data_IF_650698762117
#
_entry.id   IF_650698762117
#
_cell.length_a   1.000
_cell.length_b   1.000
_cell.length_c   1.000
_cell.angle_alpha   90.00
_cell.angle_beta   90.00
_cell.angle_gamma   90.00
#
_symmetry.space_group_name_H-M   'P 1'
#
loop_
_entity.id
_entity.type
_entity.pdbx_description
1 polymer ?
#
# COMPACT_ATOMS: atom_id res chain seq x y z
N UNK A 1 -16.20 -14.39 -16.41
CA UNK A 1 -16.01 -13.70 -14.79
C UNK A 1 -16.46 -12.74 -14.67
N UNK A 2 -16.48 -11.89 -15.61
CA UNK A 2 -16.48 -10.38 -15.82
C UNK A 2 -18.02 -9.23 -16.16
N UNK A 3 -18.93 -10.31 -16.07
CA UNK A 3 -20.50 -10.17 -15.73
C UNK A 3 -21.04 -8.93 -15.19
N UNK A 4 -21.16 -8.08 -15.76
CA UNK A 4 -22.27 -7.03 -14.89
C UNK A 4 -21.17 -5.88 -13.90
N UNK A 5 -19.79 -5.86 -13.69
CA UNK A 5 -19.32 -4.99 -12.89
C UNK A 5 -18.13 -4.41 -14.33
N UNK A 6 -18.45 -2.84 -14.47
CA UNK A 6 -17.59 -1.81 -15.56
C UNK A 6 -16.48 -1.68 -14.75
N UNK A 7 -16.02 -1.96 -13.13
CA UNK A 7 -15.12 -2.10 -12.34
C UNK A 7 -13.66 -3.17 -13.33
N UNK A 8 -14.28 -4.50 -12.90
CA UNK A 8 -14.21 -5.27 -13.41
C UNK A 8 -13.60 -5.29 -14.89
N UNK A 9 -14.81 -5.31 -15.47
CA UNK A 9 -14.50 -5.32 -17.07
C UNK A 9 -13.05 -3.91 -17.40
N UNK A 10 -13.19 -3.03 -16.82
CA UNK A 10 -12.09 -1.88 -17.25
C UNK A 10 -11.09 -2.14 -16.69
N UNK A 11 -10.91 -2.74 -15.11
CA UNK A 11 -9.68 -3.28 -14.69
C UNK A 11 -9.17 -4.40 -16.05
N UNK A 12 -9.68 -5.55 -15.69
CA UNK A 12 -9.10 -6.43 -16.72
C UNK A 12 -8.92 -5.82 -18.24
N UNK A 13 -9.45 -5.16 -18.57
CA UNK A 13 -8.84 -4.21 -19.99
C UNK A 13 -7.47 -3.81 -20.05
N UNK A 14 -7.37 -2.73 -19.15
CA UNK A 14 -6.00 -1.82 -19.08
C UNK A 14 -5.28 -2.64 -18.45
N UNK A 15 -5.62 -3.64 -18.08
CA UNK A 15 -4.21 -4.78 -17.12
C UNK A 15 -3.76 -5.75 -18.48
N UNK A 16 -4.61 -6.14 -19.17
CA UNK A 16 -4.31 -6.64 -20.50
C UNK A 16 -4.02 -5.39 -21.99
N UNK A 17 -3.71 -4.41 -21.86
CA UNK A 17 -3.60 -3.54 -22.79
C UNK A 17 -4.93 -3.84 -24.05
N UNK A 18 -5.61 -3.78 -23.64
CA UNK A 18 -7.30 -3.43 -23.88
C UNK A 18 -7.82 -2.38 -23.96
N UNK A 19 -7.94 -1.51 -25.03
CA UNK A 19 -8.93 -0.17 -24.55
C UNK A 19 -10.48 -0.19 -24.54
N UNK A 20 -10.74 0.05 -23.26
CA UNK A 20 -12.26 0.54 -22.66
C UNK A 20 -12.95 1.52 -23.37
N UNK A 21 -14.31 1.00 -23.33
CA UNK A 21 -15.18 1.97 -24.28
C UNK A 21 -16.06 1.89 -23.54
N UNK A 22 -16.96 3.56 -23.31
CA UNK A 22 -17.93 3.77 -22.81
C UNK A 22 -18.85 3.63 -23.46
N UNK A 23 -20.15 3.18 -23.22
CA UNK A 23 -21.08 3.11 -23.92
C UNK A 23 -21.80 4.37 -23.67
N UNK A 24 -22.23 4.40 -22.47
CA UNK A 24 -23.29 5.04 -21.64
C UNK A 24 -22.00 5.90 -20.57
N UNK A 25 -22.36 6.91 -20.06
CA UNK A 25 -21.56 7.59 -19.20
C UNK A 25 -22.56 8.16 -18.00
N UNK A 26 -23.15 6.90 -17.42
CA UNK A 26 -23.89 7.05 -16.27
C UNK A 26 -23.66 6.91 -15.01
N UNK A 27 -23.85 7.51 -13.92
CA UNK A 27 -23.94 7.49 -12.48
C UNK A 27 -23.71 5.91 -11.90
N UNK A 28 -23.10 6.12 -11.03
CA UNK A 28 -23.23 4.34 -10.95
C UNK A 28 -23.26 4.96 -9.30
N UNK A 29 -23.82 4.05 -8.20
CA UNK A 29 -23.79 4.18 -7.09
C UNK A 29 -23.09 2.46 -6.56
N UNK A 30 -21.94 2.98 -5.72
CA UNK A 30 -21.11 1.22 -5.41
C UNK A 30 -20.75 1.31 -3.78
N UNK A 31 -20.53 -0.07 -4.04
CA UNK A 31 -20.75 -0.45 -2.61
C UNK A 31 -19.16 -1.87 -2.78
N UNK A 32 -18.83 -1.82 -1.71
CA UNK A 32 -17.38 -2.70 -1.95
C UNK A 32 -17.72 -4.59 -1.49
N UNK A 33 -17.84 -5.43 -2.38
CA UNK A 33 -18.59 -6.22 -1.87
C UNK A 33 -18.13 -7.31 -0.45
N UNK A 34 -17.12 -6.83 0.51
CA UNK A 34 -16.68 -7.18 1.45
C UNK A 34 -17.78 -6.57 2.34
N UNK A 35 -17.92 -4.98 2.43
CA UNK A 35 -19.15 -4.09 3.07
C UNK A 35 -20.09 -4.87 2.72
N UNK A 36 -21.04 -5.22 1.72
CA UNK A 36 -21.95 -5.83 1.35
C UNK A 36 -22.19 -6.98 2.00
N UNK A 37 -21.21 -8.16 2.09
CA UNK A 37 -21.31 -9.36 2.91
C UNK A 37 -21.50 -8.92 4.53
N UNK A 38 -20.25 -8.43 4.72
CA UNK A 38 -20.74 -7.95 6.32
C UNK A 38 -22.21 -7.20 6.63
N UNK A 39 -22.65 -6.70 5.59
CA UNK A 39 -24.58 -6.04 6.28
C UNK A 39 -25.18 -7.11 6.11
N UNK A 40 -25.09 -7.98 4.71
CA UNK A 40 -26.03 -9.39 4.88
C UNK A 40 -25.56 -10.02 5.76
N UNK A 41 -24.19 -10.69 6.45
CA UNK A 41 -24.02 -11.36 7.59
C UNK A 41 -25.00 -10.91 8.37
N UNK A 42 -24.76 -9.55 8.88
CA UNK A 42 -25.20 -8.73 10.27
C UNK A 42 -27.01 -9.16 10.05
N UNK A 43 -27.41 -9.66 9.15
CA UNK A 43 -29.06 -9.47 9.22
C UNK A 43 -29.39 -11.26 10.09
N UNK A 44 -28.29 -12.15 9.67
CA UNK A 44 -28.60 -13.67 10.72
C UNK A 44 -28.19 -13.39 12.04
N UNK A 45 -28.95 -13.08 13.12
CA UNK A 45 -28.29 -13.05 14.55
C UNK A 45 -27.55 -14.32 14.74
N UNK A 46 -26.49 -14.25 15.19
CA UNK A 46 -25.50 -15.25 16.05
C UNK A 46 -26.55 -16.50 16.44
N UNK A 47 -27.54 -16.40 17.37
CA UNK A 47 -28.28 -17.55 17.98
C UNK A 47 -28.56 -18.57 16.88
N UNK A 48 -28.57 -18.14 15.47
CA UNK A 48 -28.93 -19.20 14.50
C UNK A 48 -27.74 -20.17 13.43
N UNK A 49 -26.37 -19.87 14.13
CA UNK A 49 -25.34 -20.59 14.07
C UNK A 49 -25.39 -21.83 14.60
N UNK A 50 -25.99 -22.23 15.43
CA UNK A 50 -26.12 -22.93 17.16
C UNK A 50 -26.67 -24.00 16.37
N UNK A 51 -28.02 -23.73 15.39
CA UNK A 51 -28.96 -24.45 15.15
C UNK A 51 -28.93 -25.32 14.00
N UNK A 52 -27.82 -24.24 13.17
CA UNK A 52 -27.89 -24.85 11.74
C UNK A 52 -26.68 -26.29 11.96
N UNK A 53 -25.74 -26.54 13.02
CA UNK A 53 -24.76 -27.39 13.08
C UNK A 53 -25.68 -28.49 13.61
N UNK A 54 -26.60 -28.80 14.12
CA UNK A 54 -27.29 -29.70 14.53
C UNK A 54 -28.17 -30.44 13.63
N UNK A 55 -28.69 -29.61 12.44
CA UNK A 55 -29.15 -30.63 11.31
C UNK A 55 -28.11 -31.15 10.69
N UNK A 56 -27.01 -30.91 10.48
CA UNK A 56 -25.97 -32.12 9.32
C UNK A 56 -25.45 -33.31 10.26
N UNK A 57 -25.71 -33.13 11.58
CA UNK A 57 -26.10 -34.64 11.98
C UNK A 57 -27.07 -35.56 12.51
N UNK A 58 -28.31 -35.26 12.07
CA UNK A 58 -29.77 -35.66 11.83
C UNK A 58 -29.80 -37.06 10.61
N UNK A 59 -29.32 -37.11 9.96
CA UNK A 59 -29.55 -37.81 8.72
C UNK A 59 -28.95 -39.79 8.74
N UNK A 60 -28.76 -40.01 10.10
CA UNK A 60 -28.83 -41.32 10.01
C UNK A 60 -29.36 -41.92 11.61
N UNK A 61 -31.04 -41.77 11.50
CA UNK A 61 -31.25 -42.65 12.43
C UNK A 61 -32.73 -42.72 11.47
N UNK A 62 -33.07 -43.59 10.83
CA UNK A 62 -34.53 -44.17 10.65
C UNK A 62 -35.07 -44.63 11.84
N UNK A 63 -36.06 -44.45 12.17
CA UNK A 63 -37.53 -45.50 12.64
C UNK A 63 -38.96 -44.18 12.81
N UNK A 64 -39.97 -44.12 11.52
CA UNK A 64 -41.28 -44.11 12.76
C UNK A 64 -42.12 -43.76 13.21
N UNK A 65 -43.06 -42.73 13.47
CA UNK A 65 -44.30 -43.02 13.85
C UNK A 65 -44.97 -41.79 13.43
N UNK A 66 -46.21 -41.90 13.14
CA UNK A 66 -46.86 -40.71 12.90
C UNK A 66 -47.15 -39.32 13.84
N UNK A 67 -47.12 -38.11 13.36
CA UNK A 67 -47.35 -36.97 13.70
C UNK A 67 -48.29 -36.22 12.85
N UNK A 68 -49.55 -36.04 12.92
CA UNK A 68 -50.59 -35.26 12.27
C UNK A 68 -50.03 -33.72 11.72
N UNK A 69 -49.91 -33.54 10.45
CA UNK A 69 -49.58 -32.25 9.96
C UNK A 69 -50.75 -31.09 9.93
N UNK A 70 -50.14 -30.30 11.25
CA UNK A 70 -50.89 -28.97 11.15
C UNK A 70 -49.88 -28.01 10.24
N UNK A 71 -50.78 -27.69 9.09
CA UNK A 71 -49.96 -26.84 7.94
C UNK A 71 -50.38 -25.60 8.54
N UNK A 72 -49.38 -25.12 9.46
CA UNK A 72 -48.53 -23.53 9.63
C UNK A 72 -47.54 -22.75 8.51
N UNK A 73 -48.88 -22.92 7.38
CA UNK A 73 -47.81 -21.94 6.10
C UNK A 73 -47.39 -20.45 6.88
N UNK A 74 -46.71 -20.51 7.57
CA UNK A 74 -45.44 -19.54 7.90
C UNK A 74 -45.10 -18.63 6.20
N UNK A 75 -46.08 -17.39 6.20
CA UNK A 75 -45.83 -16.60 5.06
C UNK A 75 -44.53 -16.38 5.49
N UNK A 76 -43.59 -16.67 4.80
CA UNK A 76 -42.43 -16.05 4.38
C UNK A 76 -42.00 -14.64 3.61
N UNK A 77 -42.58 -13.65 4.95
CA UNK A 77 -42.45 -12.32 3.95
C UNK A 77 -40.72 -11.75 3.40
N UNK A 78 -40.81 -11.88 2.77
CA UNK A 78 -39.57 -11.47 1.72
C UNK A 78 -39.50 -10.10 2.02
N UNK A 79 -38.59 -9.72 2.76
CA UNK A 79 -37.72 -8.91 3.62
C UNK A 79 -36.86 -7.61 2.47
N UNK A 80 -37.33 -6.88 1.62
CA UNK A 80 -36.34 -6.28 0.68
C UNK A 80 -35.23 -5.53 2.16
N UNK A 81 -34.09 -5.81 1.63
CA UNK A 81 -33.55 -4.81 2.30
C UNK A 81 -32.36 -3.82 1.28
N UNK A 82 -32.59 -2.52 1.76
CA UNK A 82 -31.69 -1.22 0.83
C UNK A 82 -30.27 -1.54 1.56
N UNK A 83 -29.67 -2.22 0.59
CA UNK A 83 -28.01 -1.52 0.96
C UNK A 83 -27.60 -0.08 0.64
N UNK A 84 -27.20 0.42 1.37
CA UNK A 84 -26.55 2.06 1.18
C UNK A 84 -25.15 2.03 0.74
N UNK A 85 -25.43 2.34 -0.55
CA UNK A 85 -24.18 2.51 -1.24
C UNK A 85 -22.77 3.69 -0.53
N UNK A 86 -21.57 3.50 -0.80
CA UNK A 86 -20.48 3.91 -0.22
C UNK A 86 -20.02 5.13 -1.14
N UNK A 87 -19.95 5.14 -2.23
CA UNK A 87 -19.32 6.24 -3.52
C UNK A 87 -20.22 6.00 -4.78
N UNK A 88 -20.24 7.31 -4.96
CA UNK A 88 -20.92 7.72 -6.38
C UNK A 88 -20.08 8.03 -7.26
N UNK A 89 -20.17 8.03 -8.60
CA UNK A 89 -19.06 8.16 -9.70
C UNK A 89 -19.67 7.73 -11.22
N UNK A 90 -19.15 8.69 -12.05
CA UNK A 90 -19.78 8.81 -13.11
C UNK A 90 -18.85 7.69 -13.85
N UNK A 91 -19.60 6.77 -14.67
CA UNK A 91 -17.93 5.93 -15.65
C UNK A 91 -17.11 6.03 -15.97
N UNK A 92 -17.24 7.52 -16.35
CA UNK A 92 -15.81 8.16 -17.25
C UNK A 92 -15.03 8.65 -15.96
N UNK A 93 -15.64 8.91 -14.66
CA UNK A 93 -14.37 9.00 -13.74
C UNK A 93 -13.59 7.69 -13.43
N UNK A 94 -14.43 6.64 -12.89
CA UNK A 94 -13.97 5.69 -13.10
C UNK A 94 -13.31 4.72 -13.91
N UNK A 95 -12.99 4.96 -14.90
CA UNK A 95 -12.41 4.80 -16.04
C UNK A 95 -10.83 5.43 -15.80
N UNK A 96 -10.91 7.08 -15.73
CA UNK A 96 -10.03 7.68 -15.95
C UNK A 96 -8.82 7.72 -14.12
N UNK A 97 -9.57 6.90 -13.40
CA UNK A 97 -9.29 6.47 -12.20
C UNK A 97 -8.54 4.98 -11.88
N UNK A 98 -8.98 4.51 -12.62
CA UNK A 98 -8.34 2.90 -13.43
C UNK A 98 -7.03 3.27 -14.34
N UNK A 99 -6.94 3.74 -15.14
CA UNK A 99 -5.73 4.67 -15.98
C UNK A 99 -4.74 5.19 -15.29
N UNK A 100 -5.59 6.02 -14.05
CA UNK A 100 -4.28 6.59 -13.77
C UNK A 100 -3.72 5.65 -12.63
N UNK A 101 -4.36 4.44 -11.99
CA UNK A 101 -3.75 3.15 -11.54
C UNK A 101 -2.41 2.61 -12.05
N UNK A 102 -2.95 2.18 -13.50
CA UNK A 102 -2.19 1.58 -14.22
C UNK A 102 -0.68 2.37 -14.52
N UNK A 103 -1.03 3.60 -14.54
CA UNK A 103 0.29 4.50 -15.19
C UNK A 103 0.83 4.96 -13.96
N UNK A 104 0.69 5.25 -12.77
CA UNK A 104 0.91 5.44 -11.50
C UNK A 104 1.71 3.89 -11.06
N UNK A 105 1.16 3.25 -10.67
CA UNK A 105 1.31 1.77 -10.02
C UNK A 105 1.86 0.95 -10.89
N UNK A 106 1.41 0.48 -12.38
CA UNK A 106 1.74 -0.56 -12.78
C UNK A 106 3.31 -0.10 -13.85
N UNK A 107 3.15 1.14 -14.13
CA UNK A 107 4.63 1.60 -15.26
C UNK A 107 4.98 2.51 -14.29
N UNK A 108 4.78 3.20 -13.19
CA UNK A 108 5.91 3.86 -12.36
C UNK A 108 6.31 3.23 -10.91
N UNK A 109 5.84 2.38 -10.72
CA UNK A 109 5.58 1.58 -9.39
C UNK A 109 5.75 2.43 -7.94
N UNK A 110 4.29 3.61 -8.16
CA UNK A 110 4.03 4.51 -7.32
C UNK A 110 2.81 3.86 -6.85
N UNK A 111 2.86 4.13 -5.59
CA UNK A 111 0.98 3.93 -4.85
C UNK A 111 0.51 4.84 -4.90
N UNK A 112 -1.19 5.03 -5.44
CA UNK A 112 -2.14 5.49 -4.98
C UNK A 112 -1.89 6.26 -4.06
N UNK A 113 -2.49 7.35 -3.29
CA UNK A 113 -3.67 8.09 -2.19
C UNK A 113 -4.36 6.81 -1.68
N UNK A 114 -3.97 6.40 -0.79
CA UNK A 114 -4.92 5.54 -0.31
C UNK A 114 -5.49 5.87 0.70
N UNK A 115 -5.71 6.99 1.06
CA UNK A 115 -6.39 7.64 2.54
C UNK A 115 -7.78 7.53 2.68
N UNK A 116 -8.63 7.24 1.55
CA UNK A 116 -10.25 7.27 1.41
C UNK A 116 -10.01 5.54 1.10
N UNK A 117 -11.29 5.00 2.10
CA UNK A 117 -12.19 3.67 1.87
C UNK A 117 -12.08 3.15 0.60
N UNK A 118 -12.40 3.93 0.07
CA UNK A 118 -13.10 3.86 -1.38
C UNK A 118 -11.73 3.99 -2.61
N UNK A 119 -11.04 4.60 -2.13
CA UNK A 119 -9.56 4.21 -2.90
C UNK A 119 -8.91 2.75 -3.10
N UNK A 120 -8.63 2.50 -1.51
CA UNK A 120 -8.55 1.27 -1.26
C UNK A 120 -9.00 -0.14 -1.73
N UNK A 121 -10.43 0.07 -1.59
CA UNK A 121 -11.52 -0.64 -2.21
C UNK A 121 -11.21 -1.11 -4.02
N UNK A 122 -11.19 0.33 -4.80
CA UNK A 122 -11.09 0.43 -5.87
C UNK A 122 -9.61 -0.28 -6.44
N UNK A 123 -8.86 0.47 -5.96
CA UNK A 123 -7.28 -0.19 -6.07
C UNK A 123 -6.96 -1.62 -5.78
N UNK A 124 -7.66 -2.21 -4.98
CA UNK A 124 -7.67 -3.47 -4.71
C UNK A 124 -8.23 -4.29 -5.48
N UNK A 125 -9.45 -3.53 -5.82
CA UNK A 125 -10.19 -4.50 -7.06
C UNK A 125 -9.34 -4.69 -8.28
N UNK A 126 -8.51 -3.22 -8.90
CA UNK A 126 -7.74 -3.11 -9.77
C UNK A 126 -6.78 -4.15 -10.03
N UNK A 127 -6.07 -3.91 -9.14
CA UNK A 127 -4.30 -5.45 -8.59
C UNK A 127 -5.08 -6.35 -8.74
N UNK A 128 -6.25 -7.03 -8.48
CA UNK A 128 -6.71 -8.30 -8.89
C UNK A 128 -6.93 -8.60 -9.84
N UNK A 129 -7.04 -8.27 -11.30
CA UNK A 129 -7.16 -8.21 -12.35
C UNK A 129 -5.49 -8.06 -13.17
N UNK A 130 -4.42 -7.78 -12.41
CA UNK A 130 -2.89 -7.48 -13.02
C UNK A 130 -2.55 -9.27 -13.09
N UNK A 131 -1.93 -9.44 -14.56
CA UNK A 131 -1.43 -10.74 -14.99
C UNK A 131 -0.69 -11.41 -13.96
N UNK A 132 -0.18 -12.74 -13.62
CA UNK A 132 0.33 -13.07 -12.74
C UNK A 132 2.01 -13.17 -12.79
N UNK A 133 2.46 -12.90 -14.60
CA UNK A 133 3.67 -12.15 -15.00
C UNK A 133 4.30 -11.59 -14.56
N UNK A 134 3.05 -10.26 -13.86
CA UNK A 134 3.75 -8.84 -13.77
C UNK A 134 4.85 -9.03 -12.22
N UNK A 135 4.44 -9.82 -11.43
CA UNK A 135 6.15 -10.13 -10.07
C UNK A 135 6.95 -11.32 -10.85
N UNK A 136 7.66 -11.13 -10.61
CA UNK A 136 8.37 -9.82 -9.48
C UNK A 136 8.33 -8.67 -10.69
N UNK A 137 8.31 -7.38 -9.66
CA UNK A 137 8.99 -6.30 -10.52
C UNK A 137 9.98 -5.88 -9.73
N UNK A 138 11.45 -6.30 -10.65
CA UNK A 138 12.66 -5.66 -9.99
C UNK A 138 13.11 -3.99 -10.46
N UNK A 139 13.56 -4.23 -8.61
CA UNK A 139 14.10 -2.52 -8.53
C UNK A 139 15.17 -2.20 -9.58
N UNK A 140 15.60 -0.55 -9.54
CA UNK A 140 16.84 -0.11 -10.29
C UNK A 140 17.83 0.09 -9.19
N UNK A 141 18.88 -0.53 -9.72
CA UNK A 141 19.75 -0.76 -8.88
C UNK A 141 20.93 0.24 -9.33
N UNK A 142 21.50 1.14 -8.44
CA UNK A 142 22.11 2.18 -8.63
C UNK A 142 23.90 1.64 -7.74
N UNK A 143 24.88 1.84 -8.24
CA UNK A 143 26.21 1.05 -7.86
C UNK A 143 27.24 1.81 -7.79
N UNK A 144 27.79 1.86 -7.09
CA UNK A 144 29.25 2.63 -7.06
C UNK A 144 29.94 2.71 -6.12
N UNK A 145 31.49 2.97 -6.01
CA UNK A 145 32.48 2.22 -5.07
C UNK A 145 32.21 2.71 -3.70
N UNK A 146 31.31 3.34 -3.28
CA UNK A 146 30.55 3.48 -1.97
C UNK A 146 29.83 2.05 -1.65
N UNK A 147 29.01 1.16 -2.65
CA UNK A 147 28.14 0.43 -2.24
C UNK A 147 26.65 0.66 -3.24
N UNK A 148 25.50 0.51 -3.06
CA UNK A 148 24.26 0.31 -3.11
C UNK A 148 23.40 1.47 -2.71
N UNK A 149 22.80 2.11 -3.79
CA UNK A 149 21.35 2.59 -3.51
C UNK A 149 20.83 2.18 -4.14
N UNK A 150 18.95 1.85 -3.26
CA UNK A 150 18.02 1.50 -4.47
C UNK A 150 16.70 2.17 -4.19
N UNK A 151 15.97 2.54 -4.76
CA UNK A 151 14.23 3.16 -4.59
C UNK A 151 12.95 1.81 -4.29
N UNK A 152 12.46 1.57 -2.87
CA UNK A 152 12.05 0.84 -2.87
C UNK A 152 10.58 0.83 -2.84
N UNK A 153 10.12 2.26 -2.49
CA UNK A 153 8.38 2.40 -2.33
C UNK A 153 8.74 4.28 -2.66
N UNK A 154 7.54 4.34 -3.45
CA UNK A 154 6.87 5.56 -3.46
C UNK A 154 5.73 5.87 -3.29
N UNK A 155 5.28 7.18 -3.00
CA UNK A 155 3.95 6.95 -2.73
C UNK A 155 3.38 8.54 -3.18
N UNK A 156 2.16 8.60 -4.06
CA UNK A 156 1.30 9.85 -4.13
C UNK A 156 1.21 10.48 -3.22
N UNK A 157 0.82 10.28 -1.78
CA UNK A 157 0.57 11.17 -0.84
C UNK A 157 1.60 11.76 0.09
N UNK A 158 2.95 12.12 -0.96
CA UNK A 158 4.21 12.22 -0.56
C UNK A 158 5.05 11.58 -0.44
N UNK A 159 6.37 11.10 -1.09
CA UNK A 159 7.74 10.79 0.06
C UNK A 159 8.06 9.55 -0.66
N UNK A 160 8.75 8.69 -0.41
CA UNK A 160 9.83 7.73 -1.09
C UNK A 160 11.09 7.27 0.31
N UNK A 161 10.72 5.67 -0.35
CA UNK A 161 11.69 5.08 1.19
C UNK A 161 12.63 4.51 0.03
N UNK A 162 14.07 4.18 0.60
CA UNK A 162 14.92 3.62 -0.35
C UNK A 162 16.35 3.55 0.65
N UNK A 163 17.09 2.22 0.33
CA UNK A 163 17.90 1.53 1.17
C UNK A 163 19.48 1.95 0.31
N UNK A 164 20.34 2.50 1.33
CA UNK A 164 21.95 1.57 0.70
C UNK A 164 22.70 0.77 1.23
N UNK A 165 23.25 -0.05 1.02
CA UNK A 165 24.53 -0.51 1.30
C UNK A 165 25.68 0.36 1.28
N UNK A 166 26.37 0.71 2.26
CA UNK A 166 27.76 1.51 2.65
C UNK A 166 29.01 0.20 2.60
N UNK A 167 30.01 0.62 2.12
CA UNK A 167 31.19 -0.47 2.41
C UNK A 167 31.91 0.37 3.92
N UNK A 168 32.93 -0.86 4.03
CA UNK A 168 33.64 -0.62 5.13
C UNK A 168 34.51 1.08 5.48
N UNK A 169 34.59 1.87 6.08
CA UNK A 169 34.85 2.86 6.56
C UNK A 169 34.52 3.98 5.60
N UNK A 170 33.55 3.76 4.52
CA UNK A 170 32.99 4.39 3.65
C UNK A 170 31.94 5.56 4.09
N UNK A 171 32.02 6.95 3.82
CA UNK A 171 31.07 7.75 4.10
C UNK A 171 30.25 8.33 3.17
N UNK A 172 28.90 8.63 2.95
CA UNK A 172 27.80 9.39 2.22
C UNK A 172 27.36 10.40 2.86
N UNK A 173 26.66 11.43 2.13
CA UNK A 173 26.02 12.89 2.46
C UNK A 173 27.31 13.61 2.16
N UNK A 174 27.19 14.38 3.72
CA UNK A 174 27.81 15.73 3.50
C UNK A 174 27.27 16.80 2.89
N UNK A 175 26.19 16.98 3.07
CA UNK A 175 25.11 17.74 2.57
C UNK A 175 24.16 17.97 3.39
N UNK A 176 23.14 19.30 3.19
CA UNK A 176 21.82 19.53 4.23
C UNK A 176 20.79 20.00 3.33
N UNK A 177 19.61 20.01 3.80
CA UNK A 177 18.46 20.19 3.02
C UNK A 177 17.99 21.56 3.45
N UNK A 178 16.89 22.18 2.92
CA UNK A 178 16.02 23.18 3.63
C UNK A 178 14.93 23.21 3.66
N UNK A 179 14.39 22.14 3.34
CA UNK A 179 13.17 21.87 2.86
C UNK A 179 12.52 20.16 3.40
N UNK A 180 13.31 19.55 2.99
CA UNK A 180 12.90 18.12 2.87
C UNK A 180 13.01 17.63 4.27
N UNK A 181 12.47 17.11 4.40
CA UNK A 181 12.38 15.79 5.92
C UNK A 181 13.38 14.45 5.43
N UNK A 182 13.84 14.03 6.44
CA UNK A 182 14.62 12.84 5.99
C UNK A 182 14.68 12.73 7.01
N UNK A 183 14.66 10.89 7.40
CA UNK A 183 14.86 9.87 8.57
C UNK A 183 16.09 9.10 7.54
N UNK A 184 17.13 8.62 8.34
CA UNK A 184 17.94 7.82 8.49
C UNK A 184 17.39 6.68 9.38
N UNK A 185 17.42 5.55 9.00
CA UNK A 185 17.28 3.88 10.19
C UNK A 185 18.49 2.86 9.63
N UNK A 186 19.19 2.83 10.69
CA UNK A 186 20.00 2.13 10.48
C UNK A 186 19.75 0.02 10.94
N UNK A 187 19.64 -0.46 10.06
CA UNK A 187 18.67 -1.76 9.88
C UNK A 187 19.97 -2.95 10.30
N UNK A 188 21.43 -2.65 9.45
CA UNK A 188 22.43 -3.87 9.71
C UNK A 188 23.97 -2.94 9.95
N UNK A 189 24.55 -3.52 10.86
CA UNK A 189 26.20 -2.87 10.52
C UNK A 189 26.37 -1.77 11.86
N UNK A 190 27.55 -1.47 11.84
CA UNK A 190 27.53 -0.14 12.91
C UNK A 190 27.69 1.12 11.84
N UNK A 191 27.33 2.34 12.46
CA UNK A 191 27.17 3.61 11.85
C UNK A 191 27.53 4.77 12.56
N UNK A 192 28.26 5.61 12.40
CA UNK A 192 27.93 7.00 12.48
C UNK A 192 27.09 7.94 11.59
N UNK A 193 26.64 8.71 12.61
CA UNK A 193 25.50 9.50 12.14
C UNK A 193 25.86 10.88 12.79
N UNK A 194 26.54 12.03 11.97
CA UNK A 194 27.30 13.37 12.16
C UNK A 194 26.32 14.74 11.69
N UNK A 195 26.05 15.40 12.73
CA UNK A 195 25.20 16.58 12.69
C UNK A 195 25.82 17.67 12.52
N UNK A 196 25.69 18.76 11.97
CA UNK A 196 26.50 20.05 12.14
C UNK A 196 25.71 21.06 11.54
N UNK A 197 25.16 22.11 12.71
CA UNK A 197 24.39 23.20 12.10
C UNK A 197 25.14 24.19 11.12
N UNK A 198 24.41 24.60 10.05
CA UNK A 198 25.35 25.19 8.89
C UNK A 198 25.46 26.60 9.63
N UNK A 199 26.78 27.30 9.34
CA UNK A 199 27.28 27.96 10.10
C UNK A 199 27.86 28.02 11.72
N UNK A 200 28.06 27.19 11.84
CA UNK A 200 28.79 26.71 13.19
C UNK A 200 29.56 25.26 13.20
N UNK A 201 30.36 25.61 14.16
CA UNK A 201 31.62 24.27 14.65
C UNK A 201 30.91 23.13 15.16
N UNK A 202 30.05 23.20 16.01
CA UNK A 202 29.40 21.99 16.67
C UNK A 202 28.93 21.11 16.04
N UNK A 203 29.96 20.14 16.50
CA UNK A 203 29.07 18.31 15.75
C UNK A 203 28.52 17.77 16.62
N UNK A 204 26.96 17.24 16.97
CA UNK A 204 26.61 16.36 17.24
C UNK A 204 27.10 14.90 16.19
N UNK A 205 27.16 13.68 17.12
CA UNK A 205 27.59 12.62 16.73
C UNK A 205 26.58 11.36 17.31
N UNK A 206 25.90 10.57 16.88
CA UNK A 206 24.93 9.62 16.73
C UNK A 206 25.84 8.04 16.26
N UNK A 207 26.26 7.05 17.61
CA UNK A 207 26.54 5.73 17.22
C UNK A 207 25.34 5.15 16.95
N UNK A 208 25.06 4.40 15.81
CA UNK A 208 24.03 3.44 15.81
C UNK A 208 24.67 1.77 15.71
N UNK A 209 23.75 0.92 15.84
CA UNK A 209 24.08 -0.23 15.70
C UNK A 209 22.51 -0.84 15.16
N UNK A 210 22.59 -1.96 13.96
CA UNK A 210 21.68 -2.14 14.20
C UNK A 210 20.98 -4.00 14.51
N UNK A 211 21.83 -4.01 15.45
CA UNK A 211 21.42 -5.11 16.22
C UNK A 211 20.18 -4.59 17.32
N UNK A 212 20.56 -3.28 17.30
CA UNK A 212 19.25 -2.56 17.94
C UNK A 212 18.77 -1.33 17.21
N UNK A 213 18.02 -1.64 15.83
CA UNK A 213 17.29 -0.80 14.97
C UNK A 213 17.32 0.41 15.45
N UNK A 214 18.18 1.64 15.11
CA UNK A 214 17.74 3.07 15.28
C UNK A 214 17.45 3.92 14.18
N UNK A 215 17.03 5.22 14.67
CA UNK A 215 16.60 6.27 13.07
C UNK A 215 17.34 7.52 13.97
N UNK A 216 18.00 8.60 12.98
CA UNK A 216 17.64 9.96 13.38
C UNK A 216 17.13 10.72 12.14
N UNK A 217 16.20 11.65 12.53
CA UNK A 217 15.82 12.44 11.78
C UNK A 217 16.84 13.88 11.29
N UNK A 218 16.81 14.03 9.82
CA UNK A 218 17.77 15.16 9.58
C UNK A 218 17.18 16.26 9.99
N UNK A 219 17.28 17.70 10.99
CA UNK A 219 16.89 18.77 10.70
C UNK A 219 17.54 19.42 9.32
N UNK A 220 16.48 20.21 8.85
CA UNK A 220 16.81 21.43 8.11
C UNK A 220 17.63 22.23 8.51
N UNK A 221 19.06 22.56 7.38
CA UNK A 221 19.94 23.38 8.06
C UNK A 221 20.87 23.06 8.83
N UNK A 222 21.30 21.60 9.03
CA UNK A 222 22.09 20.81 9.32
C UNK A 222 22.95 19.90 8.53
N UNK A 223 23.91 20.47 8.13
CA UNK A 223 24.79 19.24 6.86
C UNK A 223 24.97 17.72 8.19
N UNK A 224 24.70 16.85 7.41
CA UNK A 224 24.92 15.77 7.79
C UNK A 224 26.03 15.21 6.81
N UNK A 225 26.10 13.68 7.75
CA UNK A 225 26.94 12.62 6.79
C UNK A 225 26.59 10.88 7.77
N UNK A 226 27.09 9.86 6.87
CA UNK A 226 26.73 8.70 7.57
C UNK A 226 28.02 8.03 7.36
N UNK A 227 28.59 7.77 8.09
CA UNK A 227 29.73 6.88 8.28
C UNK A 227 29.55 5.32 8.10
N UNK A 228 30.39 4.27 7.69
CA UNK A 228 30.10 2.80 8.03
C UNK A 228 31.05 2.47 8.96
N UNK A 229 31.11 2.37 10.07
CA UNK A 229 31.98 2.46 11.24
C UNK A 229 32.51 0.99 11.65
N UNK A 230 31.92 -0.39 10.80
CA UNK A 230 31.79 -1.37 11.23
C UNK A 230 33.22 -2.23 10.22
N UNK A 231 32.95 -3.48 10.24
CA UNK A 231 33.91 -4.11 9.48
C UNK A 231 33.58 -5.06 8.60
N UNK A 232 31.96 -5.10 8.61
CA UNK A 232 30.95 -5.33 7.71
C UNK A 232 30.28 -4.32 6.63
N UNK A 233 29.34 -4.78 5.78
CA UNK A 233 28.87 -3.72 4.85
C UNK A 233 27.58 -2.82 6.35
N UNK A 234 27.07 -2.34 5.58
CA UNK A 234 26.62 -1.13 6.85
C UNK A 234 25.59 -1.17 5.90
N UNK A 235 23.77 -1.40 6.39
CA UNK A 235 22.37 -1.42 5.39
C UNK A 235 21.60 -0.35 6.18
N UNK A 236 21.19 0.90 5.17
CA UNK A 236 20.53 1.72 5.87
C UNK A 236 19.78 2.02 4.76
N UNK A 237 18.48 2.21 6.15
CA UNK A 237 16.83 2.67 5.39
C UNK A 237 17.00 4.54 4.98
N UNK A 238 16.55 4.77 4.36
CA UNK A 238 15.93 6.25 4.18
C UNK A 238 14.79 6.57 3.77
N UNK A 239 13.95 7.43 4.57
CA UNK A 239 12.66 8.06 4.02
C UNK A 239 12.86 9.35 3.78
N UNK A 240 12.24 10.12 2.61
CA UNK A 240 12.01 11.55 2.35
C UNK A 240 10.35 11.56 2.34
N UNK A 241 10.86 12.78 2.38
CA UNK A 241 9.11 13.21 2.14
C UNK A 241 8.66 13.70 0.86
N UNK A 242 9.62 13.94 -0.34
CA UNK A 242 9.22 14.42 -1.71
C UNK A 242 10.20 12.94 -2.35
N UNK A 243 9.90 13.35 -3.76
CA UNK A 243 10.64 12.46 -4.58
C UNK A 243 12.07 13.36 -5.43
N UNK A 244 13.09 12.62 -5.11
CA UNK A 244 14.63 13.35 -6.01
C UNK A 244 13.80 13.47 -7.55
N UNK A 245 14.22 15.23 -7.13
CA UNK A 245 14.19 15.76 -8.72
C UNK A 245 15.28 16.31 -9.05
N UNK A 246 16.33 15.50 -9.92
CA UNK A 246 17.58 16.63 -10.40
C UNK A 246 17.22 18.08 -10.73
N UNK A 247 16.59 18.56 -11.24
CA UNK A 247 16.49 20.12 -11.79
C UNK A 247 16.21 20.61 -10.00
N UNK A 248 15.48 20.74 -9.22
CA UNK A 248 15.62 21.03 -7.85
C UNK A 248 15.99 19.97 -6.94
N UNK A 249 17.04 19.82 -6.37
CA UNK A 249 17.20 18.86 -6.14
C UNK A 249 17.14 18.78 -4.09
N UNK A 250 16.99 19.99 -3.67
CA UNK A 250 17.28 20.78 -2.15
C UNK A 250 18.47 19.77 -1.48
N UNK A 251 19.57 19.57 -2.12
CA UNK A 251 20.84 19.14 -1.80
C UNK A 251 21.91 20.21 -2.22
N UNK A 252 22.58 20.35 -0.56
CA UNK A 252 23.32 21.68 -0.47
C UNK A 252 24.74 20.79 -0.06
N UNK A 253 25.87 20.79 -0.79
CA UNK A 253 27.17 20.38 -0.45
C UNK A 253 27.76 21.16 0.26
N UNK A 254 28.03 20.16 1.76
CA UNK A 254 28.73 21.23 2.42
C UNK A 254 29.33 20.05 3.82
N UNK A 255 30.25 20.10 3.86
CA UNK A 255 30.82 19.32 5.18
C UNK A 255 30.59 18.96 6.50
N UNK A 256 30.28 18.04 7.12
CA UNK A 256 30.01 18.24 8.52
C UNK A 256 31.37 18.50 9.34
#
# INVERSE_FOLDING_TARGET
PFYNSVISTFSYQICNKQEPKIEVDNELKLIYVGDLVEEIINLFPADNAEKNADYADKENNENTENATTEDTEECIQSRVLEVQYRAKYKVSELLDKLKAYYETYVVKGIFPDLTDWFEVCLFNTFRSYLPKEHFPVKYNKHSDDRGIYVETMKFMSHGQVSFSTTLPRITRGNHFHIRKVERFAVIQGKASIKLRQYGTDEVIEYILNGDEPAYVDMPIWYTHNITNIGDNGLLTMFWINEFYDPNDPDTYYEPV
#
